data_IF_243288066965
#
_entry.id   IF_243288066965
#
_cell.length_a   1.000
_cell.length_b   1.000
_cell.length_c   1.000
_cell.angle_alpha   90.00
_cell.angle_beta   90.00
_cell.angle_gamma   90.00
#
_symmetry.space_group_name_H-M   'P 1'
#
loop_
_entity.id
_entity.type
_entity.pdbx_description
1 polymer ?
#
# COMPACT_ATOMS: atom_id res chain seq x y z
N UNK A 1 -0.20 0.34 13.38
CA UNK A 1 0.12 1.28 12.11
C UNK A 1 -0.72 0.96 11.24
N UNK A 2 -1.55 1.36 11.20
CA UNK A 2 -2.19 1.28 9.73
C UNK A 2 -1.89 0.92 8.36
N UNK A 3 -0.93 1.38 8.08
CA UNK A 3 0.04 0.01 6.71
C UNK A 3 0.48 -1.11 6.96
N UNK A 4 0.93 -1.41 8.12
CA UNK A 4 0.97 -3.01 8.73
C UNK A 4 -0.22 -3.54 8.71
N UNK A 5 -1.72 -2.64 9.15
CA UNK A 5 -2.62 -3.90 9.43
C UNK A 5 -2.87 -4.10 7.89
N UNK A 6 -2.98 -3.12 6.66
CA UNK A 6 -3.38 -2.99 5.18
C UNK A 6 -2.66 -4.53 5.00
N UNK A 7 -1.10 -3.88 5.04
CA UNK A 7 -0.51 -5.27 4.54
C UNK A 7 -0.42 -6.63 4.67
N UNK A 8 -0.88 -6.61 6.21
CA UNK A 8 -1.29 -7.92 6.48
C UNK A 8 -2.60 -8.58 5.94
N UNK A 9 -3.61 -7.78 5.34
CA UNK A 9 -4.62 -8.05 5.13
C UNK A 9 -4.13 -8.40 3.61
N UNK A 10 -3.93 -7.96 2.49
CA UNK A 10 -3.18 -7.66 1.48
C UNK A 10 -2.49 -8.61 1.08
N UNK A 11 -1.51 -9.04 1.94
CA UNK A 11 -0.51 -10.69 1.90
C UNK A 11 -1.56 -11.91 2.19
N UNK A 12 -2.76 -11.77 3.06
CA UNK A 12 -3.90 -12.85 2.97
C UNK A 12 -4.84 -13.06 1.98
N UNK A 13 -4.78 -11.93 0.77
CA UNK A 13 -5.42 -11.88 0.22
C UNK A 13 -4.38 -12.39 -1.21
N UNK A 14 -3.25 -12.41 -1.49
CA UNK A 14 -2.36 -12.92 -1.92
C UNK A 14 -2.24 -14.39 -2.24
N UNK A 15 -2.19 -14.67 -0.88
CA UNK A 15 -1.75 -16.41 -0.19
C UNK A 15 -3.20 -16.71 -0.45
N UNK A 16 -4.00 -16.42 -0.63
CA UNK A 16 -5.38 -17.15 -1.27
C UNK A 16 -5.50 -17.48 -2.14
N UNK A 17 -4.82 -16.59 -3.33
CA UNK A 17 -5.37 -16.88 -4.94
C UNK A 17 -4.42 -18.22 -5.07
N UNK A 18 -5.40 -19.08 -6.62
CA UNK A 18 -4.34 -20.09 -6.57
C UNK A 18 -2.99 -19.58 -7.35
N UNK A 19 -2.12 -21.26 -7.26
CA UNK A 19 -1.01 -20.44 -6.98
C UNK A 19 -0.32 -21.04 -8.58
N UNK A 20 -1.25 -21.68 -9.28
CA UNK A 20 -1.04 -22.26 -10.46
C UNK A 20 -1.50 -20.99 -11.80
N UNK A 21 -2.21 -20.21 -11.35
CA UNK A 21 -2.74 -19.11 -12.23
C UNK A 21 -2.02 -18.05 -12.38
N UNK A 22 -2.18 -17.49 -10.79
CA UNK A 22 -1.58 -16.26 -10.38
C UNK A 22 -0.63 -16.03 -9.80
N UNK A 23 0.27 -17.16 -9.83
CA UNK A 23 1.85 -16.68 -9.16
C UNK A 23 2.38 -15.51 -9.35
N UNK A 24 2.81 -14.56 -10.49
CA UNK A 24 3.18 -13.43 -10.44
C UNK A 24 2.28 -12.25 -9.74
N UNK A 25 1.12 -12.29 -10.31
CA UNK A 25 0.23 -11.67 -9.25
C UNK A 25 -0.11 -11.13 -8.05
N UNK A 26 0.48 -12.50 -7.47
CA UNK A 26 0.37 -12.85 -5.65
C UNK A 26 1.20 -12.48 -5.57
N UNK A 27 3.05 -12.52 -6.04
CA UNK A 27 4.20 -11.77 -6.10
C UNK A 27 4.04 -10.44 -5.93
N UNK A 28 3.34 -10.13 -7.39
CA UNK A 28 3.39 -8.47 -7.03
C UNK A 28 2.79 -7.65 -5.92
N UNK A 29 1.59 -8.29 -5.83
CA UNK A 29 0.63 -7.52 -5.04
C UNK A 29 1.69 -7.81 -3.68
N UNK A 30 2.04 -8.90 -3.20
CA UNK A 30 2.82 -8.74 -1.80
C UNK A 30 3.90 -8.06 -2.00
N UNK A 31 4.82 -7.82 -2.50
CA UNK A 31 5.66 -6.83 -2.92
C UNK A 31 5.32 -5.31 -2.64
N UNK A 32 3.94 -5.33 -3.22
CA UNK A 32 3.36 -3.50 -3.22
C UNK A 32 3.11 -2.84 -2.08
N UNK A 33 2.84 -4.23 -1.70
CA UNK A 33 1.85 -3.82 0.10
C UNK A 33 3.14 -3.71 0.84
N UNK A 34 4.15 -5.15 0.70
CA UNK A 34 5.76 -4.56 1.50
C UNK A 34 6.32 -3.18 1.19
N UNK A 35 6.30 -3.04 0.54
CA UNK A 35 6.85 -1.67 -0.11
C UNK A 35 5.89 -0.45 0.68
N UNK A 36 4.67 -0.85 0.85
CA UNK A 36 4.19 0.62 1.23
C UNK A 36 5.03 0.96 2.57
N UNK A 37 4.97 -0.16 3.47
CA UNK A 37 5.62 -0.07 5.68
C UNK A 37 7.67 0.43 4.68
N UNK A 38 7.69 -0.36 4.07
CA UNK A 38 9.36 -0.33 4.10
C UNK A 38 9.92 1.45 3.72
N UNK A 39 9.04 2.09 2.61
CA UNK A 39 8.94 3.19 2.53
C UNK A 39 9.12 4.16 3.46
N UNK A 40 7.44 3.83 4.02
CA UNK A 40 7.50 4.74 4.93
C UNK A 40 8.28 4.75 6.22
N UNK A 41 9.03 3.28 6.76
CA UNK A 41 10.35 2.89 7.61
C UNK A 41 11.37 3.65 7.27
N UNK A 42 12.00 3.72 5.66
CA UNK A 42 13.32 4.18 5.21
C UNK A 42 13.02 5.52 5.04
N UNK A 43 12.10 6.01 4.49
CA UNK A 43 11.93 7.55 4.49
C UNK A 43 11.94 8.39 6.12
N UNK A 44 11.46 7.35 6.98
CA UNK A 44 11.54 8.24 8.78
C UNK A 44 12.50 8.19 8.81
N UNK A 45 13.99 7.15 8.11
CA UNK A 45 15.20 7.56 8.73
C UNK A 45 16.06 8.92 7.96
N UNK A 46 15.48 9.17 7.58
CA UNK A 46 16.40 9.85 6.07
C UNK A 46 16.80 11.60 7.19
N UNK A 47 17.71 12.60 6.59
CA UNK A 47 17.89 13.48 7.45
C UNK A 47 16.60 14.86 6.67
N UNK A 48 17.04 14.51 5.53
CA UNK A 48 16.00 15.51 4.89
C UNK A 48 14.48 15.01 4.41
N UNK A 49 14.00 16.59 4.76
CA UNK A 49 12.24 16.35 4.57
C UNK A 49 12.12 16.23 3.65
N UNK A 50 12.63 16.89 2.37
CA UNK A 50 12.54 16.51 0.85
C UNK A 50 12.53 14.92 0.61
N UNK A 51 13.76 14.41 1.02
CA UNK A 51 13.87 13.18 1.35
C UNK A 51 12.75 12.24 1.69
N UNK A 52 12.47 12.51 2.96
CA UNK A 52 11.39 12.14 3.70
C UNK A 52 10.04 11.64 2.55
N UNK A 53 9.57 12.95 2.10
CA UNK A 53 8.56 13.01 1.16
C UNK A 53 8.39 12.46 -0.18
N UNK A 54 9.93 12.14 -0.50
CA UNK A 54 9.99 11.72 -1.64
C UNK A 54 9.61 10.02 -1.74
N UNK A 55 9.98 9.09 -0.65
CA UNK A 55 9.51 8.08 0.39
C UNK A 55 8.39 8.01 0.56
N UNK A 56 7.53 9.18 0.74
CA UNK A 56 5.91 8.65 1.57
C UNK A 56 5.39 8.66 0.16
N UNK A 57 5.85 9.61 -1.42
CA UNK A 57 5.12 9.80 -2.62
C UNK A 57 5.45 7.97 -2.99
N UNK A 58 6.47 7.59 -2.68
CA UNK A 58 6.50 5.93 -3.02
C UNK A 58 5.71 5.11 -2.13
N UNK A 59 5.69 5.49 -1.49
CA UNK A 59 4.35 4.58 -0.63
C UNK A 59 2.96 4.53 -1.27
N UNK A 60 2.91 5.96 -1.51
CA UNK A 60 1.23 5.93 -2.34
C UNK A 60 1.62 5.14 -3.14
N UNK A 61 2.41 5.34 -4.14
CA UNK A 61 2.54 4.57 -5.19
C UNK A 61 2.38 3.11 -5.53
N UNK A 62 3.08 2.89 -4.28
CA UNK A 62 3.05 0.90 -3.89
C UNK A 62 1.25 0.72 -3.59
N UNK A 63 0.98 1.80 -2.74
CA UNK A 63 -0.81 1.62 -2.51
C UNK A 63 -1.52 1.08 -3.60
N UNK A 64 -1.22 2.33 -4.67
CA UNK A 64 -1.84 2.35 -5.44
C UNK A 64 -1.78 1.00 -6.75
N UNK A 65 -0.61 0.57 -6.87
CA UNK A 65 -0.33 -0.66 -6.99
C UNK A 65 -1.45 -2.00 -6.93
N UNK A 66 -1.12 -2.04 -5.49
CA UNK A 66 -2.19 -2.67 -4.68
C UNK A 66 -3.49 -2.70 -5.18
N UNK A 67 -4.12 -1.10 -5.20
CA UNK A 67 -5.90 -1.24 -5.72
C UNK A 67 -5.86 -1.82 -7.16
N UNK A 68 -4.81 -1.39 -7.90
CA UNK A 68 -4.31 -2.24 -9.05
C UNK A 68 -4.74 -3.92 -9.44
N UNK A 69 -3.93 -4.23 -8.22
CA UNK A 69 -3.88 -5.76 -8.23
C UNK A 69 -5.27 -6.32 -7.41
N UNK A 70 -5.74 -5.75 -6.75
CA UNK A 70 -7.14 -5.92 -5.88
C UNK A 70 -8.04 -6.11 -7.02
N UNK A 71 -8.02 -4.82 -8.08
CA UNK A 71 -9.00 -5.24 -9.33
C UNK A 71 -8.91 -5.99 -10.34
N UNK A 72 -7.69 -6.84 -10.58
CA UNK A 72 -7.82 -7.37 -11.43
C UNK A 72 -8.33 -8.65 -10.49
N UNK A 73 -7.66 -9.04 -9.46
CA UNK A 73 -7.98 -10.46 -8.63
C UNK A 73 -9.94 -10.13 -8.37
N UNK A 74 -10.51 -9.20 -8.28
CA UNK A 74 -11.98 -9.02 -8.24
C UNK A 74 -12.54 -9.31 -10.04
N UNK A 75 -11.97 -9.04 -11.01
CA UNK A 75 -12.27 -9.28 -12.28
C UNK A 75 -11.86 -10.76 -12.66
N UNK A 76 -11.17 -11.66 -12.20
CA UNK A 76 -10.65 -12.89 -12.01
C UNK A 76 -11.75 -13.65 -11.25
N UNK A 77 -12.60 -13.34 -10.26
CA UNK A 77 -13.18 -13.97 -9.70
C UNK A 77 -13.05 -14.37 -8.40
N UNK A 78 -11.88 -13.94 -7.89
CA UNK A 78 -10.88 -14.27 -6.30
C UNK A 78 -11.82 -13.97 -5.45
N UNK A 79 -12.42 -12.84 -5.38
CA UNK A 79 -12.58 -11.89 -4.39
C UNK A 79 -14.21 -11.09 -4.67
N UNK A 80 -15.07 -11.56 -3.56
CA UNK A 80 -16.48 -10.63 -3.89
C UNK A 80 -16.40 -9.24 -4.13
N UNK A 81 -17.20 -8.56 -4.81
CA UNK A 81 -17.33 -7.25 -4.65
C UNK A 81 -17.15 -6.46 -3.76
N UNK A 82 -17.77 -7.22 -2.44
CA UNK A 82 -17.97 -6.53 -0.44
C UNK A 82 -16.66 -6.86 -0.31
N UNK A 83 -15.69 -7.88 -0.30
CA UNK A 83 -14.36 -7.99 -0.26
C UNK A 83 -13.29 -6.32 -0.98
N UNK A 84 -14.00 -6.71 -2.01
CA UNK A 84 -12.87 -5.66 -2.57
C UNK A 84 -13.00 -3.98 -2.51
N UNK A 85 -14.65 -3.76 -1.93
CA UNK A 85 -15.03 -2.80 -1.49
C UNK A 85 -14.22 -2.68 0.10
N UNK A 86 -14.17 -3.46 0.33
CA UNK A 86 -13.90 -3.45 2.02
C UNK A 86 -12.08 -3.03 1.69
N UNK A 87 -11.02 -3.52 1.05
CA UNK A 87 -10.36 -3.41 1.01
C UNK A 87 -9.96 -1.91 0.34
N UNK A 88 -10.88 -1.55 -0.94
CA UNK A 88 -10.48 -0.10 -1.49
C UNK A 88 -10.79 0.90 -0.01
N UNK A 89 -11.64 0.55 0.65
CA UNK A 89 -12.25 1.81 1.71
C UNK A 89 -10.79 1.94 2.71
N UNK A 90 -10.20 0.57 3.06
CA UNK A 90 -9.03 0.72 3.24
C UNK A 90 -7.85 1.45 2.88
N UNK A 91 -7.41 1.03 1.60
CA UNK A 91 -6.88 2.03 0.77
C UNK A 91 -6.82 3.01 0.80
N UNK A 92 -8.15 3.81 0.65
CA UNK A 92 -8.51 5.51 0.63
C UNK A 92 -8.49 6.22 1.74
N UNK A 93 -8.68 5.45 3.07
CA UNK A 93 -7.97 5.98 4.43
C UNK A 93 -6.81 6.22 4.11
N UNK A 94 -5.55 4.61 4.01
CA UNK A 94 -4.38 4.92 4.39
C UNK A 94 -3.67 6.30 3.29
N UNK A 95 -4.09 6.10 1.87
CA UNK A 95 -3.65 7.13 1.06
C UNK A 95 -3.72 8.40 1.22
N UNK A 96 -4.81 8.80 1.91
CA UNK A 96 -5.41 9.91 2.84
C UNK A 96 -4.81 10.41 3.84
N UNK A 97 -4.02 9.47 4.45
CA UNK A 97 -2.92 9.46 6.04
C UNK A 97 -2.08 9.76 5.07
N UNK A 98 -1.60 9.45 3.68
CA UNK A 98 -0.04 9.33 3.64
C UNK A 98 0.40 10.31 2.84
N UNK A 99 -1.01 11.08 2.09
CA UNK A 99 -0.57 12.44 1.20
C UNK A 99 -0.77 13.42 2.20
N UNK A 100 -1.70 13.35 3.65
CA UNK A 100 -1.86 14.57 4.99
C UNK A 100 -0.65 14.96 5.05
N UNK A 101 0.14 13.59 6.02
CA UNK A 101 1.20 13.77 6.15
C UNK A 101 2.70 13.72 5.29
N UNK A 102 2.56 13.60 3.81
CA UNK A 102 3.60 14.18 3.15
C UNK A 102 3.46 15.79 3.06
N UNK A 103 2.12 16.24 3.04
CA UNK A 103 2.29 18.01 3.15
C UNK A 103 2.52 18.22 4.34
N UNK A 104 2.23 18.05 5.64
CA UNK A 104 2.51 18.09 6.84
C UNK A 104 4.48 18.12 7.10
N UNK A 105 5.05 17.02 6.44
CA UNK A 105 6.59 17.15 6.50
C UNK A 105 6.89 18.22 5.72
N UNK A 106 6.42 18.47 4.33
CA UNK A 106 6.94 19.28 3.74
C UNK A 106 6.85 20.93 3.98
N UNK A 107 5.48 21.21 4.99
CA UNK A 107 5.26 22.34 5.16
C UNK A 107 5.69 23.15 6.74
N UNK A 108 6.11 21.68 7.54
CA UNK A 108 6.88 22.13 9.43
C UNK A 108 7.99 21.18 9.24
N UNK A 109 8.29 20.53 8.74
CA UNK A 109 9.79 19.98 8.50
C UNK A 109 9.78 18.86 9.44
N UNK A 110 8.46 18.02 9.99
CA UNK A 110 8.40 17.11 10.75
C UNK A 110 8.48 15.99 10.79
N UNK A 111 9.51 15.24 11.36
CA UNK A 111 9.82 14.02 11.03
C UNK A 111 9.57 12.74 12.57
N UNK A 112 9.13 11.70 12.17
CA UNK A 112 9.21 10.89 13.20
C UNK A 112 10.53 10.17 13.72
#
# INVERSE_FOLDING_TARGET
>A
MAAKSFRKKIRQVAKDLPENERYLLRDQMSRAADSICLNIAEGSNKLSDIEFSKYLNTSETSLEEVVCCLDLVLDDGHITDREFEGHLREAEELGAQLIAFGKKVRKQGIRL
#
